data_IF_033597673860
#
_entry.id   IF_033597673860
#
_cell.length_a   1.000
_cell.length_b   1.000
_cell.length_c   1.000
_cell.angle_alpha   90.00
_cell.angle_beta   90.00
_cell.angle_gamma   90.00
#
_symmetry.space_group_name_H-M   'P 1'
#
loop_
_entity.id
_entity.type
_entity.pdbx_description
1 polymer ?
#
# COMPACT_ATOMS: atom_id res chain seq x y z
N UNK A 1 25.87 -18.68 -53.62
CA UNK A 1 27.35 -17.65 -52.85
C UNK A 1 26.48 -16.52 -52.13
N UNK A 2 25.86 -16.02 -52.59
CA UNK A 2 25.44 -14.46 -52.20
C UNK A 2 24.69 -14.26 -50.74
N UNK A 3 23.81 -15.58 -50.40
CA UNK A 3 23.16 -15.34 -49.92
C UNK A 3 23.42 -15.75 -48.12
N UNK A 4 24.60 -16.39 -48.76
CA UNK A 4 25.70 -17.30 -47.60
C UNK A 4 26.47 -16.24 -47.03
N UNK A 5 26.56 -15.58 -47.82
CA UNK A 5 27.84 -14.65 -47.26
C UNK A 5 26.85 -13.06 -46.12
N UNK A 6 25.51 -13.09 -46.68
CA UNK A 6 24.41 -12.27 -45.85
C UNK A 6 24.19 -12.92 -44.74
N UNK A 7 23.62 -13.82 -44.88
CA UNK A 7 23.57 -14.51 -43.70
C UNK A 7 24.66 -14.70 -42.48
N UNK A 8 25.89 -14.60 -42.77
CA UNK A 8 27.35 -14.29 -42.24
C UNK A 8 27.08 -13.01 -41.25
N UNK A 9 27.37 -12.09 -42.19
CA UNK A 9 27.21 -10.55 -41.87
C UNK A 9 26.02 -9.81 -41.01
N UNK A 10 24.64 -10.56 -41.10
CA UNK A 10 23.74 -10.39 -40.29
C UNK A 10 24.19 -11.30 -38.42
N UNK A 11 24.62 -12.01 -38.90
CA UNK A 11 25.11 -13.03 -37.34
C UNK A 11 26.29 -11.97 -37.00
N UNK A 12 27.11 -11.54 -37.09
CA UNK A 12 28.33 -11.12 -36.63
C UNK A 12 27.78 -9.95 -36.70
N UNK A 13 26.51 -8.98 -37.16
CA UNK A 13 25.99 -7.60 -36.58
C UNK A 13 25.10 -7.87 -35.41
N UNK A 14 24.73 -9.04 -35.01
CA UNK A 14 23.57 -9.57 -34.17
C UNK A 14 24.66 -9.43 -32.65
N UNK A 15 25.39 -10.46 -32.97
CA UNK A 15 26.81 -10.65 -32.07
C UNK A 15 27.34 -9.11 -31.56
N UNK A 16 27.88 -8.35 -32.36
CA UNK A 16 28.31 -7.18 -32.32
C UNK A 16 27.35 -6.01 -31.11
N UNK A 17 26.05 -6.60 -32.01
CA UNK A 17 24.99 -5.49 -31.02
C UNK A 17 24.80 -6.35 -30.12
N UNK A 18 24.64 -7.32 -29.68
CA UNK A 18 24.48 -8.04 -27.95
C UNK A 18 25.07 -7.68 -27.13
N UNK A 19 27.27 -7.50 -27.83
CA UNK A 19 28.12 -7.27 -26.79
C UNK A 19 28.04 -6.10 -26.60
N UNK A 20 27.74 -5.39 -27.84
CA UNK A 20 28.17 -3.83 -27.18
C UNK A 20 27.34 -3.16 -26.77
N UNK A 21 26.09 -3.28 -27.15
CA UNK A 21 24.68 -2.36 -26.64
C UNK A 21 24.06 -3.16 -25.49
N UNK A 22 23.48 -4.44 -25.97
CA UNK A 22 22.70 -5.28 -25.24
C UNK A 22 23.28 -5.19 -23.50
N UNK A 23 24.39 -5.90 -23.66
CA UNK A 23 25.03 -6.49 -22.02
C UNK A 23 25.44 -5.08 -21.48
N UNK A 24 26.31 -3.74 -22.00
CA UNK A 24 26.48 -2.91 -21.12
C UNK A 24 24.97 -2.10 -20.71
N UNK A 25 23.87 -2.27 -21.51
CA UNK A 25 22.71 -1.26 -21.27
C UNK A 25 21.50 -2.22 -20.06
N UNK A 26 22.13 -3.73 -20.34
CA UNK A 26 21.96 -4.59 -19.17
C UNK A 26 22.67 -4.33 -17.51
N UNK A 27 23.99 -4.35 -17.59
CA UNK A 27 24.19 -4.10 -16.53
C UNK A 27 24.21 -2.33 -15.85
N UNK A 28 24.30 -1.32 -16.94
CA UNK A 28 23.63 -0.24 -16.33
C UNK A 28 22.41 -0.45 -15.77
N UNK A 29 21.25 -1.10 -16.74
CA UNK A 29 20.10 -1.24 -15.67
C UNK A 29 20.30 -1.70 -14.32
N UNK A 30 21.11 -3.07 -13.89
CA UNK A 30 21.04 -3.77 -12.59
C UNK A 30 22.36 -2.54 -11.56
N UNK A 31 22.61 -2.11 -12.24
CA UNK A 31 23.45 -0.81 -11.20
C UNK A 31 22.68 0.02 -10.79
N UNK A 32 21.64 1.06 -12.35
CA UNK A 32 21.02 1.75 -11.23
C UNK A 32 19.60 1.03 -10.36
N UNK A 33 19.06 -0.19 -10.62
CA UNK A 33 18.16 -0.77 -9.89
C UNK A 33 18.67 -0.75 -8.42
N UNK A 34 20.16 -1.56 -8.42
CA UNK A 34 20.76 -1.66 -7.13
C UNK A 34 20.83 -0.25 -6.20
N UNK A 35 21.54 0.87 -7.03
CA UNK A 35 21.71 2.15 -6.19
C UNK A 35 20.71 2.84 -5.82
N UNK A 36 19.24 2.45 -6.21
CA UNK A 36 17.66 2.78 -5.92
C UNK A 36 17.16 2.05 -4.77
N UNK A 37 17.57 0.61 -5.03
CA UNK A 37 17.51 -0.29 -3.79
C UNK A 37 17.88 -0.22 -2.36
N UNK A 38 19.42 0.67 -2.79
CA UNK A 38 20.07 1.09 -1.48
C UNK A 38 19.58 2.22 -1.22
N UNK A 39 18.95 3.06 -1.81
CA UNK A 39 18.77 4.41 -1.70
C UNK A 39 16.96 4.55 -0.88
N UNK A 40 16.42 3.68 -1.37
CA UNK A 40 14.81 3.06 -0.76
C UNK A 40 15.19 2.59 0.40
N UNK A 41 15.68 1.87 0.89
CA UNK A 41 16.42 1.20 2.28
C UNK A 41 17.00 2.13 3.31
N UNK A 42 17.79 3.03 2.83
CA UNK A 42 18.36 4.04 3.79
C UNK A 42 17.34 4.81 3.93
N UNK A 43 16.75 5.33 3.10
CA UNK A 43 15.17 6.00 3.49
C UNK A 43 14.10 4.98 4.47
N UNK A 44 14.07 4.08 4.32
CA UNK A 44 13.30 3.02 5.31
C UNK A 44 14.09 2.96 6.35
N UNK A 45 14.90 2.95 6.61
CA UNK A 45 15.86 2.87 8.24
C UNK A 45 15.56 3.96 8.38
N UNK A 46 16.11 5.42 7.95
CA UNK A 46 16.32 6.82 8.41
C UNK A 46 14.62 7.17 9.08
N UNK A 47 13.63 6.47 8.92
CA UNK A 47 12.30 6.85 9.27
C UNK A 47 11.97 5.92 10.93
N UNK A 48 13.02 4.87 10.96
CA UNK A 48 12.64 3.83 12.45
C UNK A 48 13.85 4.10 13.11
N UNK A 49 14.80 4.67 12.60
CA UNK A 49 16.53 4.54 13.16
C UNK A 49 16.43 6.25 14.04
N UNK A 50 17.07 6.45 14.92
CA UNK A 50 17.22 7.65 15.23
C UNK A 50 18.86 8.19 14.53
N UNK A 51 18.77 9.46 14.09
CA UNK A 51 20.02 9.97 12.95
C UNK A 51 21.24 9.57 13.29
N UNK A 52 21.75 9.33 14.89
CA UNK A 52 23.15 8.67 14.98
C UNK A 52 23.02 7.27 15.00
N UNK A 53 22.05 6.62 15.05
CA UNK A 53 22.33 4.69 14.65
C UNK A 53 22.09 4.71 13.56
N UNK A 54 21.59 5.77 12.34
CA UNK A 54 21.49 5.70 10.91
C UNK A 54 23.38 6.06 10.59
N UNK A 55 23.55 6.99 11.15
CA UNK A 55 25.13 7.58 10.78
C UNK A 55 25.89 6.01 11.19
N UNK A 56 25.92 5.55 11.95
CA UNK A 56 26.71 4.66 12.48
C UNK A 56 26.11 3.12 11.46
N UNK A 57 24.86 2.94 11.17
CA UNK A 57 25.17 1.94 10.05
C UNK A 57 25.66 2.53 9.06
N UNK A 58 25.26 4.05 8.16
CA UNK A 58 25.97 4.28 7.18
C UNK A 58 27.89 3.76 7.07
N UNK A 59 28.26 4.45 8.05
CA UNK A 59 29.29 4.38 8.30
C UNK A 59 30.13 3.08 8.60
N UNK A 60 29.52 1.88 8.95
CA UNK A 60 29.74 0.59 8.93
C UNK A 60 29.75 0.13 7.32
N UNK A 61 28.50 0.54 6.74
CA UNK A 61 28.66 -0.28 5.77
C UNK A 61 29.29 0.59 4.72
N UNK A 62 29.43 1.92 4.49
CA UNK A 62 30.41 2.38 3.59
C UNK A 62 32.20 1.25 4.04
N UNK A 63 32.63 1.30 5.02
CA UNK A 63 33.64 1.08 5.58
C UNK A 63 33.46 -0.16 5.29
N UNK A 64 32.31 -1.18 5.05
CA UNK A 64 32.55 -2.62 4.60
C UNK A 64 32.99 -2.30 3.01
N UNK A 65 31.56 -1.61 2.31
CA UNK A 65 32.15 -1.62 0.90
C UNK A 65 33.52 -1.31 0.60
N UNK A 66 34.23 -0.23 1.25
CA UNK A 66 35.22 0.41 1.12
C UNK A 66 36.12 -0.98 1.28
N UNK A 67 36.12 -1.81 2.33
CA UNK A 67 37.32 -2.77 2.51
C UNK A 67 37.01 -4.02 1.20
N UNK A 68 36.12 -4.07 1.06
CA UNK A 68 35.16 -5.21 -0.78
C UNK A 68 36.08 -4.73 -1.84
N UNK A 69 35.86 -3.18 -1.95
CA UNK A 69 36.39 -2.88 -3.39
C UNK A 69 38.00 -2.45 -2.89
N UNK A 70 38.72 -2.53 -1.79
CA UNK A 70 40.26 -2.42 -2.17
C UNK A 70 40.68 -3.77 -2.20
N UNK A 71 39.69 -5.02 -1.75
CA UNK A 71 40.01 -5.87 -1.90
C UNK A 71 40.33 -6.83 -3.71
N UNK A 72 38.79 -5.91 -3.82
CA UNK A 72 38.75 -6.20 -5.80
C UNK A 72 39.81 -5.41 -6.35
N UNK A 73 40.34 -4.83 -5.94
CA UNK A 73 41.60 -3.87 -6.54
C UNK A 73 42.66 -4.63 -6.80
N UNK A 74 43.07 -5.36 -4.98
CA UNK A 74 44.23 -5.74 -5.02
C UNK A 74 44.23 -7.23 -5.95
N UNK A 75 43.13 -7.98 -6.16
CA UNK A 75 42.87 -9.08 -7.04
C UNK A 75 43.37 -8.55 -8.48
N UNK A 76 42.43 -7.57 -8.77
CA UNK A 76 42.80 -7.00 -10.29
C UNK A 76 44.47 -6.59 -10.50
N UNK A 77 44.79 -6.37 -9.57
CA UNK A 77 46.22 -5.83 -9.79
C UNK A 77 47.37 -7.18 -9.52
N UNK A 78 46.97 -7.81 -8.61
CA UNK A 78 47.49 -9.28 -9.23
C UNK A 78 47.24 -9.96 -10.19
N UNK A 79 45.91 -10.34 -10.58
CA UNK A 79 45.84 -10.44 -11.92
C UNK A 79 46.56 -10.11 -13.11
N UNK A 80 46.70 -8.69 -13.03
CA UNK A 80 47.64 -8.13 -13.94
C UNK A 80 49.28 -8.41 -13.92
N UNK A 81 49.85 -8.48 -12.52
CA UNK A 81 51.01 -9.04 -12.53
C UNK A 81 51.42 -10.18 -13.14
N UNK A 82 50.76 -11.10 -13.23
CA UNK A 82 50.68 -12.68 -13.18
C UNK A 82 49.98 -12.45 -14.91
N UNK A 83 49.33 -11.70 -15.14
CA UNK A 83 49.09 -11.40 -17.14
C UNK A 83 50.55 -11.18 -17.70
N UNK A 84 50.98 -10.28 -16.68
CA UNK A 84 52.37 -9.63 -17.45
C UNK A 84 53.37 -10.31 -17.98
N UNK A 85 53.45 -11.35 -16.86
CA UNK A 85 54.47 -12.36 -16.46
C UNK A 85 54.01 -13.69 -17.98
N UNK A 86 52.79 -13.57 -18.10
CA UNK A 86 52.35 -14.07 -19.10
C UNK A 86 52.34 -13.67 -20.61
N UNK A 87 53.13 -13.94 -21.52
CA UNK A 87 53.15 -12.92 -23.09
C UNK A 87 52.20 -13.61 -23.25
N UNK A 88 50.63 -13.45 -23.16
CA UNK A 88 49.55 -13.44 -23.82
C UNK A 88 49.10 -12.06 -24.19
N UNK A 89 49.09 -11.99 -25.76
CA UNK A 89 48.18 -10.93 -26.45
C UNK A 89 46.84 -10.43 -26.72
N UNK A 90 45.77 -11.12 -25.93
CA UNK A 90 44.73 -10.10 -25.53
C UNK A 90 44.77 -9.60 -24.26
N UNK A 91 44.86 -8.12 -24.14
CA UNK A 91 43.64 -7.44 -23.00
C UNK A 91 42.27 -7.17 -23.46
N UNK A 92 41.60 -8.05 -22.40
CA UNK A 92 40.16 -8.33 -21.94
C UNK A 92 40.23 -6.82 -21.33
N UNK A 93 39.47 -5.93 -22.18
CA UNK A 93 38.75 -4.55 -20.95
C UNK A 93 38.80 -4.53 -19.44
N UNK A 94 39.57 -4.02 -18.89
CA UNK A 94 39.67 -3.61 -17.53
C UNK A 94 38.52 -2.97 -16.80
N UNK A 95 37.54 -2.18 -17.66
CA UNK A 95 36.48 -1.47 -17.45
C UNK A 95 35.38 -3.15 -16.86
N UNK A 96 35.08 -3.97 -17.83
CA UNK A 96 34.74 -4.93 -17.59
C UNK A 96 34.91 -5.63 -15.92
N UNK A 97 35.44 -5.91 -15.69
CA UNK A 97 36.11 -6.71 -14.39
C UNK A 97 35.89 -5.43 -13.20
N UNK A 98 35.97 -4.13 -13.49
CA UNK A 98 35.43 -3.31 -12.14
C UNK A 98 34.10 -3.39 -12.09
N UNK A 99 33.17 -2.90 -13.49
CA UNK A 99 31.99 -2.96 -13.99
C UNK A 99 31.29 -4.05 -12.56
N UNK A 100 31.84 -5.51 -13.02
CA UNK A 100 31.48 -6.70 -12.27
C UNK A 100 31.45 -6.61 -11.04
N UNK A 101 32.74 -6.37 -10.66
CA UNK A 101 32.99 -6.17 -8.89
C UNK A 101 32.31 -5.10 -8.55
N UNK A 102 32.03 -4.09 -8.99
CA UNK A 102 31.28 -2.89 -8.36
C UNK A 102 29.47 -3.38 -8.14
N UNK A 103 29.51 -4.26 -9.74
CA UNK A 103 28.29 -4.93 -9.00
C UNK A 103 27.65 -5.60 -8.22
N UNK A 104 28.75 -6.77 -7.90
CA UNK A 104 28.63 -7.94 -7.00
C UNK A 104 28.91 -6.95 -5.92
N UNK A 105 29.29 -6.17 -5.87
CA UNK A 105 29.67 -5.06 -4.16
C UNK A 105 27.96 -4.62 -4.09
N UNK A 106 27.47 -3.83 -4.82
CA UNK A 106 26.38 -3.43 -4.78
C UNK A 106 25.23 -4.26 -4.51
N UNK A 107 25.44 -5.32 -4.80
CA UNK A 107 24.40 -6.56 -4.43
C UNK A 107 24.71 -7.32 -3.22
N UNK A 108 25.76 -7.35 -2.91
CA UNK A 108 26.28 -8.17 -1.46
C UNK A 108 25.87 -6.91 -0.06
N UNK A 109 25.88 -5.54 -0.55
CA UNK A 109 24.98 -4.57 0.24
C UNK A 109 23.84 -4.41 0.48
N UNK A 110 22.89 -5.14 -0.81
CA UNK A 110 21.51 -5.13 -0.93
C UNK A 110 21.17 -5.84 -0.03
N UNK A 111 21.82 -6.82 0.06
CA UNK A 111 21.17 -8.54 1.05
C UNK A 111 21.71 -8.51 1.73
N UNK A 112 23.19 -7.60 2.63
CA UNK A 112 23.11 -7.33 3.84
C UNK A 112 22.15 -6.28 4.53
N UNK A 113 21.46 -5.30 3.65
CA UNK A 113 20.57 -4.21 4.28
C UNK A 113 19.08 -5.01 4.38
N UNK A 114 18.77 -5.95 3.70
CA UNK A 114 17.71 -6.62 4.05
C UNK A 114 17.40 -7.45 5.56
N UNK A 115 18.41 -8.73 5.80
CA UNK A 115 18.41 -8.75 7.31
C UNK A 115 19.01 -7.47 7.84
N UNK A 116 20.01 -6.13 8.13
CA UNK A 116 20.35 -5.59 9.28
C UNK A 116 18.38 -4.75 9.28
N UNK A 117 17.87 -4.32 8.57
CA UNK A 117 15.99 -3.99 8.48
C UNK A 117 15.53 -5.43 9.41
N UNK A 118 15.72 -6.22 8.75
CA UNK A 118 14.65 -6.90 9.65
C UNK A 118 15.50 -6.83 11.31
N UNK A 119 16.41 -7.49 11.45
CA UNK A 119 16.83 -7.71 12.96
C UNK A 119 16.79 -6.42 13.77
N UNK A 120 16.57 -5.32 13.23
CA UNK A 120 16.70 -4.02 13.74
C UNK A 120 15.20 -3.47 14.24
N UNK A 121 14.34 -3.72 13.18
CA UNK A 121 13.09 -3.43 13.26
C UNK A 121 12.62 -4.60 14.33
N UNK A 122 12.81 -5.95 14.13
CA UNK A 122 12.74 -6.58 15.08
C UNK A 122 12.97 -6.52 16.67
N UNK A 123 14.68 -6.20 16.92
CA UNK A 123 14.75 -6.13 18.19
C UNK A 123 14.13 -4.32 18.57
N UNK A 124 13.57 -3.23 18.02
CA UNK A 124 13.27 -2.26 18.47
C UNK A 124 11.46 -2.71 19.08
N UNK A 125 11.06 -3.10 18.16
CA UNK A 125 9.77 -3.67 17.98
C UNK A 125 9.59 -4.56 19.44
N UNK A 126 10.02 -5.54 19.82
CA UNK A 126 10.18 -6.03 21.21
C UNK A 126 10.56 -5.40 22.46
N UNK A 127 11.61 -4.31 22.14
CA UNK A 127 11.56 -3.17 23.03
C UNK A 127 10.67 -2.35 23.53
N UNK A 128 10.01 -2.17 22.38
CA UNK A 128 8.71 -1.25 22.68
C UNK A 128 7.31 -1.94 23.22
N UNK A 129 7.13 -3.53 23.22
CA UNK A 129 6.55 -4.17 23.37
C UNK A 129 6.74 -4.46 24.77
N UNK A 130 7.73 -4.95 25.39
CA UNK A 130 7.97 -5.09 26.68
C UNK A 130 7.96 -3.79 27.73
N UNK A 131 7.84 -2.69 27.13
CA UNK A 131 7.82 -1.04 27.20
C UNK A 131 6.43 -0.78 27.92
N UNK A 132 5.74 -1.57 26.43
CA UNK A 132 3.88 -1.44 26.92
C UNK A 132 3.56 -1.81 27.85
N UNK A 133 3.68 -3.50 27.82
CA UNK A 133 3.43 -4.80 28.58
C UNK A 133 3.23 -4.42 30.11
N UNK A 134 4.64 -3.97 30.63
CA UNK A 134 4.62 -3.82 31.90
C UNK A 134 4.18 -2.26 32.00
N UNK A 135 3.48 -1.16 31.24
CA UNK A 135 2.38 -0.43 31.68
C UNK A 135 1.12 -0.71 31.66
N UNK A 136 0.69 -1.47 30.99
CA UNK A 136 -0.36 -2.05 30.82
C UNK A 136 -0.83 -3.23 32.15
N UNK A 137 -0.93 -2.59 33.10
CA UNK A 137 -0.98 -3.86 34.48
C UNK A 137 -2.20 -4.53 34.15
N UNK A 138 -2.49 -5.76 33.49
CA UNK A 138 -3.24 -6.60 32.93
C UNK A 138 -3.27 -7.40 34.08
N UNK A 139 -4.24 -7.83 34.66
CA UNK A 139 -4.07 -9.16 36.18
C UNK A 139 -5.25 -10.33 35.29
N UNK A 140 -6.85 -9.84 35.09
CA UNK A 140 -7.23 -10.89 34.49
C UNK A 140 -8.10 -10.63 32.81
N UNK A 141 -9.24 -11.86 32.55
CA UNK A 141 -9.48 -11.83 31.11
C UNK A 141 -10.74 -11.37 31.00
N UNK A 142 -10.99 -10.48 31.50
CA UNK A 142 -12.65 -9.25 31.41
C UNK A 142 -11.79 -8.11 31.30
N UNK A 143 -10.54 -7.90 32.06
CA UNK A 143 -9.67 -6.92 32.06
C UNK A 143 -8.75 -7.29 29.86
N UNK A 144 -9.24 -7.74 29.37
CA UNK A 144 -8.59 -7.98 28.42
C UNK A 144 -9.16 -7.19 27.41
N UNK A 145 -9.85 -6.78 26.67
CA UNK A 145 -10.66 -5.40 26.58
C UNK A 145 -10.46 -4.12 27.00
N UNK A 146 -10.52 -3.81 28.17
CA UNK A 146 -9.92 -2.50 28.61
C UNK A 146 -8.62 -2.47 28.76
N UNK A 147 -7.64 -3.55 28.80
CA UNK A 147 -6.50 -3.56 28.31
C UNK A 147 -5.85 -3.28 26.78
N UNK A 148 -6.59 -4.24 26.00
CA UNK A 148 -6.24 -3.92 24.56
C UNK A 148 -6.57 -2.33 24.45
N UNK A 149 -7.63 -1.45 25.19
CA UNK A 149 -7.85 -0.28 25.17
C UNK A 149 -7.27 0.86 25.33
N UNK A 150 -6.61 0.15 26.96
CA UNK A 150 -5.49 1.43 27.63
C UNK A 150 -4.29 1.20 26.67
N UNK A 151 -3.95 0.19 26.55
CA UNK A 151 -2.79 0.04 25.50
C UNK A 151 -2.58 0.61 24.36
N UNK A 152 -4.19 1.07 23.81
CA UNK A 152 -4.01 1.94 22.41
C UNK A 152 -4.12 3.05 22.50
N UNK A 153 -4.20 3.70 24.07
CA UNK A 153 -4.41 5.12 24.62
C UNK A 153 -3.22 5.41 24.97
N UNK A 154 -2.10 4.31 26.04
CA UNK A 154 -0.35 4.65 25.87
C UNK A 154 -0.25 4.59 24.87
N UNK A 155 -0.05 4.31 23.55
CA UNK A 155 0.48 4.05 22.49
C UNK A 155 0.14 5.57 21.49
N UNK A 156 -1.00 5.78 21.47
CA UNK A 156 -1.71 7.35 20.95
C UNK A 156 -1.01 8.31 21.58
N UNK A 157 -1.01 8.70 22.94
CA UNK A 157 0.32 9.77 23.82
C UNK A 157 1.44 9.81 23.52
N UNK A 158 1.96 8.47 22.46
CA UNK A 158 3.36 8.75 21.92
C UNK A 158 3.42 9.18 20.85
N UNK A 159 2.22 8.57 20.01
CA UNK A 159 1.76 8.39 18.73
C UNK A 159 2.37 9.86 18.16
N UNK A 160 2.89 10.69 16.71
CA UNK A 160 2.51 11.58 16.26
C UNK A 160 2.25 12.02 14.96
N UNK A 161 0.74 12.58 15.46
CA UNK A 161 -0.16 12.68 13.92
C UNK A 161 0.42 13.27 13.15
N UNK A 162 0.64 12.77 11.86
CA UNK A 162 1.02 13.62 10.40
C UNK A 162 -0.22 13.90 9.38
N UNK A 163 -1.35 14.06 10.06
CA UNK A 163 -2.16 14.34 8.91
C UNK A 163 -2.58 15.66 9.00
N UNK A 164 -2.63 15.84 7.30
CA UNK A 164 -2.56 17.15 7.01
C UNK A 164 -1.36 17.82 6.63
N UNK A 165 -0.30 17.15 7.06
CA UNK A 165 0.95 17.27 6.57
C UNK A 165 2.12 16.32 5.23
N UNK A 166 2.51 16.83 4.99
CA UNK A 166 3.49 16.33 3.75
C UNK A 166 4.19 15.70 4.38
N UNK A 167 4.12 14.54 5.01
CA UNK A 167 4.98 13.58 5.84
C UNK A 167 5.38 11.92 5.06
N UNK A 168 6.59 11.43 5.14
CA UNK A 168 6.51 10.57 4.25
C UNK A 168 6.69 9.08 5.58
N UNK A 169 5.66 8.18 5.25
CA UNK A 169 5.49 7.35 6.35
C UNK A 169 5.91 5.74 5.58
N UNK A 170 6.54 4.76 6.76
CA UNK A 170 6.96 3.70 6.12
C UNK A 170 5.95 2.78 5.29
N UNK A 171 4.57 2.76 6.04
CA UNK A 171 3.03 2.35 4.78
C UNK A 171 3.30 2.90 3.56
N UNK A 172 3.47 4.19 3.30
CA UNK A 172 3.38 4.82 2.07
C UNK A 172 4.51 4.76 1.34
N UNK A 173 6.00 4.80 2.09
CA UNK A 173 6.51 4.45 1.43
C UNK A 173 6.93 3.01 0.63
N UNK A 174 6.42 2.10 1.21
CA UNK A 174 6.72 0.52 0.71
C UNK A 174 5.26 0.38 -0.15
N UNK A 175 4.14 0.79 0.20
CA UNK A 175 2.85 0.66 -0.69
C UNK A 175 2.81 1.19 -2.27
N UNK A 176 4.10 2.74 -2.21
CA UNK A 176 4.21 3.09 -3.79
C UNK A 176 5.11 2.53 -4.50
N UNK A 177 6.17 1.85 -3.85
CA UNK A 177 7.54 1.43 -4.46
C UNK A 177 6.86 -0.51 -4.39
N UNK A 178 6.89 -0.77 -5.74
CA UNK A 178 6.32 -2.25 -6.01
C UNK A 178 7.74 -2.80 -5.62
N UNK A 179 8.86 -2.66 -5.72
CA UNK A 179 10.08 -3.62 -5.34
C UNK A 179 10.23 -3.90 -3.27
N UNK A 180 9.82 -2.48 -3.05
CA UNK A 180 9.84 -2.92 -1.35
C UNK A 180 8.57 -3.53 -0.93
N UNK A 181 7.42 -3.54 -1.81
CA UNK A 181 6.36 -4.24 -1.51
C UNK A 181 6.81 -5.82 -1.83
N UNK A 182 7.49 -6.05 -3.03
CA UNK A 182 8.10 -7.46 -2.92
C UNK A 182 9.16 -8.20 -1.82
N UNK A 183 9.64 -7.00 -1.24
CA UNK A 183 10.56 -7.40 -0.29
C UNK A 183 10.30 -7.37 1.29
N UNK A 184 9.64 -6.40 1.54
CA UNK A 184 9.02 -6.10 2.72
C UNK A 184 7.82 -6.84 3.21
N UNK A 185 7.86 -7.75 4.13
CA UNK A 185 6.61 -8.50 4.16
C UNK A 185 6.29 -7.90 4.88
N UNK A 186 4.28 -7.71 5.02
CA UNK A 186 3.19 -6.79 5.71
C UNK A 186 3.67 -7.39 7.10
N UNK A 187 3.56 -8.15 7.72
CA UNK A 187 4.27 -8.32 9.19
C UNK A 187 5.70 -7.57 9.47
N UNK A 188 6.46 -7.24 8.54
CA UNK A 188 7.88 -6.73 9.04
C UNK A 188 7.31 -5.30 8.84
N UNK A 189 6.37 -5.02 7.73
CA UNK A 189 6.30 -3.30 7.71
C UNK A 189 4.77 -2.46 8.53
N UNK A 190 3.91 -3.63 9.58
CA UNK A 190 3.15 -3.34 10.56
C UNK A 190 4.13 -2.99 11.79
N UNK A 191 5.21 -3.99 11.52
CA UNK A 191 6.42 -4.03 12.83
C UNK A 191 7.12 -2.61 12.73
N UNK A 192 7.37 -1.88 11.81
CA UNK A 192 8.17 -0.56 11.25
C UNK A 192 7.07 0.58 11.75
N UNK A 193 5.97 0.86 11.60
CA UNK A 193 4.71 1.26 11.50
C UNK A 193 4.97 1.44 13.19
N UNK A 194 4.50 0.62 14.02
CA UNK A 194 4.81 0.67 15.47
C UNK A 194 6.58 1.09 15.77
N UNK A 195 7.10 0.99 15.46
CA UNK A 195 8.14 1.83 16.06
C UNK A 195 8.62 2.99 15.55
N UNK A 196 8.28 3.22 14.14
CA UNK A 196 8.24 4.41 13.61
C UNK A 196 7.49 5.66 14.75
N UNK A 197 6.30 5.57 15.39
CA UNK A 197 5.57 6.24 16.20
C UNK A 197 4.75 7.58 15.98
N UNK A 198 4.53 7.59 14.08
CA UNK A 198 4.32 8.80 13.70
C UNK A 198 3.89 7.75 12.41
N UNK A 199 2.80 9.16 12.19
CA UNK A 199 1.99 8.50 10.75
C UNK A 199 0.25 9.41 11.00
N UNK A 200 -0.24 9.10 9.65
CA UNK A 200 -2.14 9.38 9.82
C UNK A 200 -3.26 8.18 10.89
N UNK A 201 -4.40 7.66 10.42
CA UNK A 201 -5.38 7.46 10.73
C UNK A 201 -4.77 6.08 10.48
N UNK A 202 -4.53 5.62 9.51
CA UNK A 202 -3.84 4.31 8.49
C UNK A 202 -3.15 3.62 9.93
N UNK A 203 -1.83 4.18 9.59
CA UNK A 203 -0.44 3.81 10.65
C UNK A 203 -0.87 3.82 12.07
N UNK A 204 -2.01 4.60 12.61
CA UNK A 204 -2.59 4.53 13.66
C UNK A 204 -3.19 3.20 13.82
N UNK A 205 -3.88 2.93 13.40
CA UNK A 205 -4.64 1.79 13.17
C UNK A 205 -4.27 0.55 13.40
N UNK A 206 -2.78 0.20 12.55
CA UNK A 206 -1.95 -0.58 11.95
C UNK A 206 -1.75 -1.10 12.99
N UNK A 207 -0.93 0.26 14.00
CA UNK A 207 0.23 -0.02 14.93
C UNK A 207 -0.80 -0.41 16.11
N UNK A 208 -1.75 -0.25 16.41
CA UNK A 208 -2.89 -0.17 17.84
C UNK A 208 -3.41 -2.05 17.54
N UNK A 209 -3.81 -2.37 15.83
CA UNK A 209 -3.84 -3.94 16.10
C UNK A 209 -2.69 -4.39 16.11
N UNK A 210 -1.37 -4.22 15.63
CA UNK A 210 -0.63 -5.12 15.51
C UNK A 210 0.16 -5.34 17.04
N UNK A 211 0.30 -3.97 17.58
CA UNK A 211 0.52 -4.16 19.11
C UNK A 211 -0.61 -4.95 20.05
N UNK A 212 -2.00 -4.88 19.89
CA UNK A 212 -2.64 -5.70 20.69
C UNK A 212 -2.95 -7.20 20.57
N UNK A 213 -2.55 -7.85 19.12
CA UNK A 213 -2.03 -8.89 18.68
C UNK A 213 -1.27 -9.58 19.41
N UNK A 214 -0.20 -8.38 19.42
CA UNK A 214 1.42 -9.58 19.77
C UNK A 214 1.42 -9.38 21.48
N UNK A 215 0.56 -8.29 21.89
CA UNK A 215 0.65 -8.25 23.36
C UNK A 215 -0.53 -9.39 24.09
N UNK A 216 -1.72 -9.59 23.19
CA UNK A 216 -3.05 -10.27 23.87
C UNK A 216 -3.14 -11.61 23.28
N UNK A 217 -2.63 -11.64 22.63
CA UNK A 217 -2.80 -13.07 21.15
C UNK A 217 -4.11 -12.77 20.91
N UNK A 218 -4.99 -11.32 20.79
CA UNK A 218 -6.38 -11.09 20.51
C UNK A 218 -6.21 -11.25 18.59
N UNK A 219 -7.24 -11.70 18.18
CA UNK A 219 -7.84 -11.42 16.75
C UNK A 219 -7.85 -10.47 16.55
N UNK A 220 -7.24 -9.35 15.56
CA UNK A 220 -7.32 -7.69 14.80
C UNK A 220 -7.71 -7.65 13.57
N UNK A 221 -8.19 -6.06 13.20
CA UNK A 221 -8.25 -6.00 12.26
C UNK A 221 -8.16 -4.26 11.54
N UNK A 222 -7.83 -4.58 10.53
CA UNK A 222 -7.64 -2.96 10.28
C UNK A 222 -8.92 -2.14 8.94
N UNK A 223 -9.90 -1.65 9.33
CA UNK A 223 -10.98 -0.53 8.22
C UNK A 223 -10.62 0.06 7.86
N UNK A 224 -10.63 0.57 6.53
CA UNK A 224 -10.87 1.54 5.92
C UNK A 224 -12.29 2.33 5.73
N UNK A 225 -12.71 3.12 5.61
CA UNK A 225 -13.92 4.18 5.33
C UNK A 225 -13.61 4.53 4.20
N UNK A 226 -14.58 4.31 3.19
CA UNK A 226 -14.70 4.90 1.81
C UNK A 226 -16.06 5.83 1.70
N UNK A 227 -15.36 7.34 1.67
CA UNK A 227 -16.21 8.66 1.71
C UNK A 227 -16.04 9.48 2.99
N UNK A 228 -15.03 8.73 3.21
CA UNK A 228 -14.29 9.49 4.27
C UNK A 228 -12.73 9.12 4.54
N UNK A 229 -11.81 10.23 4.52
CA UNK A 229 -10.17 9.47 4.84
C UNK A 229 -9.97 9.47 5.98
N UNK A 230 -10.30 8.02 6.54
CA UNK A 230 -10.37 7.34 7.97
C UNK A 230 -10.14 6.03 8.44
N UNK A 231 -9.44 5.75 9.03
CA UNK A 231 -9.05 3.94 9.32
C UNK A 231 -9.14 3.55 10.42
N UNK A 232 -9.72 2.66 10.76
CA UNK A 232 -9.62 2.50 12.02
C UNK A 232 -9.03 0.83 12.66
N UNK A 233 -8.87 0.76 13.50
CA UNK A 233 -8.90 -0.83 14.12
C UNK A 233 -9.59 -1.61 14.83
N UNK A 234 -9.71 -2.64 14.74
CA UNK A 234 -10.56 -3.66 15.88
C UNK A 234 -10.44 -5.01 16.32
N UNK A 235 -11.08 -5.30 17.55
CA UNK A 235 -10.10 -6.22 18.38
C UNK A 235 -11.28 -7.36 18.46
N UNK A 236 -10.95 -8.35 18.35
CA UNK A 236 -12.23 -9.82 18.87
C UNK A 236 -11.62 -9.98 20.50
N UNK A 237 -12.65 -9.72 21.04
CA UNK A 237 -12.62 -9.99 22.35
C UNK A 237 -14.51 -10.83 23.18
N UNK A 238 -14.83 -11.87 23.55
CA UNK A 238 -15.67 -12.84 23.74
C UNK A 238 -16.32 -12.93 23.29
N UNK A 239 -16.56 -12.87 21.54
CA UNK A 239 -17.48 -13.11 20.75
C UNK A 239 -17.99 -12.03 19.75
N UNK A 240 -17.29 -11.07 20.22
CA UNK A 240 -17.51 -10.02 19.21
C UNK A 240 -16.80 -8.61 19.06
N UNK A 241 -16.35 -8.23 17.63
CA UNK A 241 -16.03 -7.49 17.35
C UNK A 241 -15.68 -5.77 18.54
N UNK A 242 -14.44 -5.34 18.48
CA UNK A 242 -14.86 -3.30 19.42
C UNK A 242 -13.75 -2.96 18.27
N UNK A 243 -14.21 -1.61 18.19
CA UNK A 243 -13.97 -0.62 17.49
C UNK A 243 -12.72 -0.06 18.41
N UNK A 244 -11.32 -0.07 18.06
CA UNK A 244 -10.69 0.67 18.89
C UNK A 244 -10.12 2.05 18.03
N UNK A 245 -10.53 3.39 18.61
CA UNK A 245 -9.96 4.68 17.94
C UNK A 245 -10.12 5.68 18.81
N UNK A 246 -8.67 5.80 19.72
CA UNK A 246 -8.69 6.48 21.16
C UNK A 246 -8.17 7.44 20.09
N UNK A 247 -8.14 8.16 19.44
CA UNK A 247 -7.81 9.53 18.67
C UNK A 247 -8.69 10.27 17.93
N UNK A 248 -9.72 9.58 16.97
CA UNK A 248 -11.26 10.28 16.96
C UNK A 248 -12.52 9.92 17.22
N UNK A 249 -12.24 8.58 16.79
CA UNK A 249 -14.22 8.05 16.56
C UNK A 249 -15.12 7.75 17.99
N UNK A 250 -13.95 6.99 18.97
CA UNK A 250 -14.14 6.40 20.17
C UNK A 250 -13.37 6.69 21.17
N UNK A 251 -13.49 7.58 21.72
CA UNK A 251 -12.33 8.47 22.54
C UNK A 251 -12.00 8.05 23.55
N UNK A 252 -13.35 8.01 24.16
CA UNK A 252 -14.05 7.85 25.42
C UNK A 252 -13.95 6.14 25.79
N UNK A 253 -13.89 5.41 24.75
CA UNK A 253 -13.74 3.83 25.24
C UNK A 253 -14.80 2.52 23.30
N UNK A 254 -13.89 1.75 23.87
CA UNK A 254 -13.87 1.02 23.08
C UNK A 254 -15.55 0.55 22.85
N UNK A 255 -16.61 0.70 21.32
CA UNK A 255 -17.32 0.13 20.60
C UNK A 255 -17.87 -0.91 20.28
N UNK A 256 -19.01 -1.74 20.49
CA UNK A 256 -18.86 -2.88 19.62
C UNK A 256 -19.65 -2.64 18.64
N UNK A 257 -19.35 -3.22 17.64
CA UNK A 257 -19.38 -3.16 16.25
C UNK A 257 -21.15 -3.25 15.54
N UNK A 258 -21.26 -3.64 16.10
CA UNK A 258 -23.35 -3.85 15.85
C UNK A 258 -23.53 -2.24 16.65
N UNK A 259 -23.52 -1.37 17.36
CA UNK A 259 -23.98 -0.29 18.40
C UNK A 259 -22.74 0.54 17.53
N UNK A 260 -22.28 0.37 16.70
CA UNK A 260 -21.25 2.05 16.15
C UNK A 260 -21.68 2.67 15.40
N UNK A 261 -22.63 2.01 14.17
CA UNK A 261 -23.08 3.08 13.29
C UNK A 261 -24.39 4.14 14.52
N UNK A 262 -25.02 3.67 15.34
CA UNK A 262 -25.87 4.38 15.85
C UNK A 262 -24.88 5.39 17.16
N UNK A 263 -23.74 4.69 17.33
CA UNK A 263 -23.17 5.20 18.40
C UNK A 263 -22.78 6.96 17.57
N UNK A 264 -21.92 6.71 16.12
CA UNK A 264 -21.62 7.92 15.54
C UNK A 264 -22.79 8.96 15.24
N UNK A 265 -24.05 8.37 14.47
CA UNK A 265 -24.75 9.19 14.48
C UNK A 265 -25.89 9.91 15.42
N UNK A 266 -25.24 9.45 16.89
CA UNK A 266 -25.79 10.10 18.16
C UNK A 266 -24.41 10.86 18.86
N UNK A 267 -23.63 10.81 18.33
CA UNK A 267 -22.30 11.55 18.77
C UNK A 267 -22.80 12.92 18.99
N UNK A 268 -22.47 13.50 20.15
CA UNK A 268 -22.36 15.55 20.00
C UNK A 268 -21.61 15.91 19.55
N UNK A 269 -20.21 14.99 19.01
CA UNK A 269 -18.97 15.93 18.22
C UNK A 269 -19.48 15.82 16.78
N UNK A 270 -19.68 16.78 16.09
CA UNK A 270 -20.06 17.12 14.85
C UNK A 270 -19.12 16.56 14.03
N UNK A 271 -17.67 16.26 13.98
CA UNK A 271 -16.49 15.55 13.46
C UNK A 271 -17.11 14.07 13.33
N UNK A 272 -17.36 13.82 14.57
CA UNK A 272 -17.79 12.45 14.68
C UNK A 272 -19.42 11.76 13.95
N UNK A 273 -20.46 12.48 14.00
CA UNK A 273 -21.74 12.58 13.45
C UNK A 273 -21.28 12.39 11.73
N UNK A 274 -20.68 13.43 11.32
CA UNK A 274 -20.26 13.06 9.91
C UNK A 274 -19.62 12.44 9.69
N UNK A 275 -18.58 11.22 10.57
CA UNK A 275 -18.03 10.03 9.76
C UNK A 275 -19.37 8.94 9.42
N UNK A 276 -20.78 9.35 10.34
CA UNK A 276 -21.75 8.20 10.48
C UNK A 276 -22.59 8.81 8.84
N UNK A 277 -22.47 10.55 8.16
CA UNK A 277 -23.48 10.85 7.41
C UNK A 277 -22.11 10.35 6.10
N UNK A 278 -21.03 10.28 6.34
CA UNK A 278 -19.91 10.23 5.19
C UNK A 278 -19.92 8.99 4.48
N UNK A 279 -19.87 7.65 5.73
CA UNK A 279 -19.40 7.13 5.63
C UNK A 279 -20.25 6.19 4.72
N UNK A 280 -19.42 5.81 3.07
CA UNK A 280 -20.17 4.34 2.08
C UNK A 280 -20.11 3.18 2.40
N UNK A 281 -18.61 3.14 2.67
CA UNK A 281 -18.66 1.88 3.20
C UNK A 281 -17.33 1.78 3.83
N UNK A 282 -17.31 0.20 4.78
CA UNK A 282 -15.96 -0.03 5.78
C UNK A 282 -15.25 -1.16 5.04
N UNK A 283 -14.43 -0.87 4.47
CA UNK A 283 -13.49 -2.33 3.93
C UNK A 283 -12.34 -2.35 4.74
N UNK A 284 -12.54 -3.87 5.07
CA UNK A 284 -11.52 -4.63 5.61
C UNK A 284 -10.10 -4.55 5.00
N UNK A 285 -9.29 -3.82 4.89
CA UNK A 285 -7.93 -3.89 4.32
C UNK A 285 -7.27 -5.17 3.74
N UNK A 286 -7.44 -6.83 4.78
CA UNK A 286 -6.96 -8.01 4.33
C UNK A 286 -7.85 -8.26 3.47
N UNK A 287 -9.12 -8.39 3.94
CA UNK A 287 -9.82 -9.50 2.70
C UNK A 287 -10.58 -8.70 1.64
N UNK A 288 -10.40 -7.28 1.72
CA UNK A 288 -11.60 -6.29 0.67
C UNK A 288 -13.02 -6.40 0.89
N UNK A 289 -13.34 -7.34 1.93
CA UNK A 289 -14.86 -6.83 2.05
C UNK A 289 -15.34 -6.07 2.67
N UNK A 290 -16.65 -5.73 2.36
CA UNK A 290 -17.14 -4.77 2.73
C UNK A 290 -18.00 -5.25 4.32
N UNK A 291 -17.44 -4.50 5.73
CA UNK A 291 -18.62 -4.81 6.67
C UNK A 291 -19.04 -3.42 7.23
N UNK A 292 -19.53 -2.86 6.47
CA UNK A 292 -20.39 -1.95 7.14
C UNK A 292 -21.79 -1.82 7.50
N UNK A 293 -21.91 -3.19 7.08
CA UNK A 293 -23.34 -4.38 7.88
C UNK A 293 -23.61 -4.64 8.92
N UNK A 294 -21.92 -5.32 9.50
CA UNK A 294 -22.24 -5.32 10.68
C UNK A 294 -21.86 -4.38 11.90
N UNK A 295 -21.75 -3.34 11.26
CA UNK A 295 -21.39 -2.00 12.39
C UNK A 295 -22.51 -1.09 12.18
N UNK A 296 -23.49 -1.82 11.99
CA UNK A 296 -24.84 -1.40 12.15
C UNK A 296 -25.63 -0.20 11.22
N UNK A 297 -24.60 -0.12 9.91
CA UNK A 297 -24.75 1.15 8.59
C UNK A 297 -26.40 -0.32 7.91
N UNK A 298 -26.99 0.66 7.59
CA UNK A 298 -28.26 -0.28 6.51
C UNK A 298 -27.53 0.38 5.08
N UNK A 299 -27.55 -1.24 4.55
CA UNK A 299 -26.86 -1.37 3.20
C UNK A 299 -27.69 -1.65 2.85
N UNK A 300 -27.55 -1.07 1.40
CA UNK A 300 -29.07 -0.96 -0.44
C UNK A 300 -27.70 -1.89 -0.99
N UNK A 301 -28.43 -2.98 -2.08
CA UNK A 301 -27.66 -2.95 -3.16
C UNK A 301 -27.84 -2.11 -4.25
N UNK A 302 -27.02 -1.55 -4.97
CA UNK A 302 -27.41 -1.21 -6.68
C UNK A 302 -26.98 -1.67 -7.78
N UNK A 303 -27.54 -2.04 -8.41
CA UNK A 303 -27.47 -2.39 -9.67
C UNK A 303 -27.07 -1.38 -10.69
N UNK A 304 -26.33 -0.66 -11.39
CA UNK A 304 -25.79 0.11 -12.28
C UNK A 304 -26.02 -0.64 -14.11
N UNK A 305 -27.24 -0.62 -14.86
CA UNK A 305 -27.11 -0.66 -16.40
C UNK A 305 -27.05 0.23 -17.22
N UNK A 306 -25.60 0.11 -17.74
CA UNK A 306 -25.17 1.29 -18.46
C UNK A 306 -25.53 0.76 -20.55
N UNK A 307 -26.11 1.77 -20.61
CA UNK A 307 -26.73 1.48 -22.30
C UNK A 307 -26.33 2.63 -23.11
N UNK A 308 -25.76 2.32 -24.55
CA UNK A 308 -25.55 3.15 -25.33
C UNK A 308 -26.70 3.57 -25.67
N UNK A 309 -27.00 4.94 -25.71
CA UNK A 309 -28.05 5.85 -26.34
C UNK A 309 -27.77 6.21 -27.97
N UNK A 310 -27.41 5.75 -28.92
CA UNK A 310 -26.66 6.78 -30.30
C UNK A 310 -27.84 8.48 -30.63
N UNK A 311 -28.70 7.54 -30.78
CA UNK A 311 -29.52 8.45 -31.57
C UNK A 311 -31.00 8.87 -30.31
N UNK A 312 -31.37 8.16 -29.30
CA UNK A 312 -32.36 8.68 -28.38
C UNK A 312 -33.64 7.74 -28.98
N UNK A 313 -33.84 6.79 -30.36
CA UNK A 313 -34.84 6.26 -31.27
C UNK A 313 -35.20 4.94 -29.75
N UNK A 314 -35.91 4.58 -29.41
CA UNK A 314 -36.70 2.96 -28.85
C UNK A 314 -36.07 2.01 -29.95
N UNK A 315 -35.11 0.96 -29.09
CA UNK A 315 -34.30 -0.05 -30.18
C UNK A 315 -33.03 0.19 -29.90
N UNK A 316 -32.44 1.67 -30.34
CA UNK A 316 -31.72 1.41 -30.37
C UNK A 316 -30.33 1.67 -29.42
N UNK A 317 -31.00 0.73 -28.29
CA UNK A 317 -30.17 0.62 -27.26
C UNK A 317 -29.06 -0.40 -27.42
N UNK A 318 -27.86 -0.44 -26.89
CA UNK A 318 -27.28 -1.01 -26.60
C UNK A 318 -26.69 -1.27 -24.90
N UNK A 319 -26.65 -2.56 -24.73
CA UNK A 319 -25.77 -2.34 -23.32
C UNK A 319 -24.00 -2.31 -23.57
N UNK A 320 -23.59 -1.30 -22.99
CA UNK A 320 -22.42 -1.21 -22.47
C UNK A 320 -21.47 -1.86 -21.94
N UNK A 321 -21.28 -2.65 -22.05
CA UNK A 321 -20.02 -3.87 -21.86
C UNK A 321 -18.97 -3.83 -21.67
N UNK A 322 -18.04 -3.81 -20.20
CA UNK A 322 -17.00 -3.09 -19.87
C UNK A 322 -16.83 -1.80 -19.94
N UNK A 323 -17.82 -0.71 -19.64
CA UNK A 323 -17.85 0.59 -19.46
C UNK A 323 -17.54 0.97 -17.88
N UNK A 324 -16.56 1.52 -17.70
CA UNK A 324 -16.44 1.72 -16.14
C UNK A 324 -16.93 2.28 -14.99
N UNK A 325 -17.33 2.44 -14.27
CA UNK A 325 -18.11 2.71 -13.17
C UNK A 325 -17.86 3.37 -12.30
N UNK A 326 -17.88 4.59 -12.13
CA UNK A 326 -17.54 5.63 -10.93
C UNK A 326 -18.51 5.91 -10.38
N UNK A 327 -18.30 5.54 -8.69
CA UNK A 327 -19.78 6.39 -8.04
C UNK A 327 -19.07 7.04 -6.80
N UNK A 328 -19.59 8.52 -6.70
CA UNK A 328 -19.15 9.92 -5.74
C UNK A 328 -20.18 9.86 -4.67
N UNK A 329 -19.35 10.00 -3.51
CA UNK A 329 -20.57 10.47 -2.45
C UNK A 329 -20.56 12.27 -2.27
N UNK A 330 -21.77 12.78 -3.16
CA UNK A 330 -21.93 14.04 -2.88
C UNK A 330 -21.23 15.24 -1.55
N UNK A 331 -21.77 14.61 -0.28
CA UNK A 331 -21.67 15.25 0.92
C UNK A 331 -20.27 14.30 1.68
N UNK A 332 -19.17 14.94 1.15
CA UNK A 332 -18.02 13.67 1.86
C UNK A 332 -17.15 14.47 2.34
N UNK A 333 -16.20 13.94 3.34
CA UNK A 333 -15.17 14.76 4.34
C UNK A 333 -13.78 15.25 3.32
N UNK A 334 -13.05 14.06 2.62
CA UNK A 334 -12.36 14.18 2.17
C UNK A 334 -12.19 13.54 1.08
N UNK A 335 -12.56 12.29 0.70
CA UNK A 335 -12.70 11.14 -0.43
C UNK A 335 -13.72 11.21 -1.16
N UNK A 336 -14.02 11.70 -2.30
CA UNK A 336 -15.15 11.88 -2.93
C UNK A 336 -15.52 10.41 -3.56
N UNK A 337 -14.77 9.49 -4.16
CA UNK A 337 -14.79 8.34 -5.37
C UNK A 337 -14.89 6.91 -4.17
N UNK A 338 -16.26 6.66 -4.01
CA UNK A 338 -16.30 5.45 -2.89
C UNK A 338 -16.35 3.95 -3.43
N UNK A 339 -16.61 4.08 -5.10
CA UNK A 339 -16.63 2.84 -5.42
C UNK A 339 -16.00 3.11 -6.70
N UNK A 340 -14.99 2.01 -7.45
CA UNK A 340 -15.02 1.78 -9.02
C UNK A 340 -15.35 0.36 -9.41
N UNK A 341 -15.81 0.56 -10.43
CA UNK A 341 -15.55 -1.23 -11.40
C UNK A 341 -16.12 -0.89 -12.70
N UNK A 342 -16.01 -1.79 -13.50
CA UNK A 342 -16.61 -2.53 -15.09
C UNK A 342 -17.52 -3.15 -15.09
N UNK A 343 -18.49 -2.65 -15.85
CA UNK A 343 -19.86 -3.30 -16.46
C UNK A 343 -19.56 -4.78 -16.93
N UNK A 344 -20.63 -5.55 -16.60
CA UNK A 344 -19.95 -7.33 -17.31
C UNK A 344 -19.79 -7.38 -18.71
N UNK A 345 -20.40 -8.10 -19.39
CA UNK A 345 -20.93 -8.59 -20.88
C UNK A 345 -22.39 -8.10 -20.73
N UNK A 346 -23.46 -8.21 -19.83
CA UNK A 346 -24.67 -7.61 -19.78
C UNK A 346 -24.78 -6.74 -19.55
N UNK A 347 -23.77 -5.27 -19.20
CA UNK A 347 -23.91 -3.99 -19.33
C UNK A 347 -24.05 -3.24 -17.65
N UNK A 348 -23.94 -4.37 -17.05
CA UNK A 348 -24.41 -4.58 -15.06
C UNK A 348 -23.32 -4.52 -14.49
N UNK A 349 -23.21 -3.65 -12.99
CA UNK A 349 -22.39 -3.35 -12.21
C UNK A 349 -23.05 -3.72 -10.93
N UNK A 350 -22.95 -4.08 -9.90
CA UNK A 350 -23.68 -3.98 -8.47
C UNK A 350 -22.81 -4.29 -7.52
N UNK A 351 -23.08 -3.59 -6.45
CA UNK A 351 -21.92 -2.82 -5.33
C UNK A 351 -23.27 -2.97 -4.44
N UNK A 352 -22.66 -2.86 -3.07
CA UNK A 352 -23.30 -2.25 -1.57
C UNK A 352 -22.76 -1.23 -1.31
N UNK A 353 -24.14 -0.25 -0.94
CA UNK A 353 -23.72 1.09 -0.47
C UNK A 353 -24.56 1.07 0.85
N UNK A 354 -23.85 2.68 1.71
CA UNK A 354 -24.73 2.92 2.86
C UNK A 354 -26.03 3.77 2.66
N UNK A 355 -27.13 3.10 2.73
CA UNK A 355 -28.23 4.33 2.48
C UNK A 355 -28.47 5.76 3.78
N UNK A 356 -29.49 6.37 2.96
CA UNK A 356 -29.28 8.10 3.63
C UNK A 356 -28.23 8.55 3.08
N UNK A 357 -27.90 8.34 2.38
CA UNK A 357 -27.38 9.03 1.27
C UNK A 357 -27.24 9.53 -0.17
N UNK A 358 -26.68 10.43 -0.88
CA UNK A 358 -26.95 10.96 -2.33
C UNK A 358 -25.52 10.42 -2.98
N UNK A 359 -25.46 10.00 -3.66
CA UNK A 359 -24.85 9.15 -5.03
C UNK A 359 -24.81 9.93 -6.49
N UNK A 360 -23.24 10.31 -7.01
CA UNK A 360 -23.15 10.81 -8.30
C UNK A 360 -22.94 9.42 -9.05
N UNK A 361 -23.36 8.76 -9.68
CA UNK A 361 -22.65 7.20 -11.17
C UNK A 361 -22.35 8.14 -11.97
N UNK A 362 -20.91 7.90 -12.50
CA UNK A 362 -20.56 8.25 -13.74
C UNK A 362 -20.58 6.80 -14.28
N UNK A 363 -20.75 7.02 -16.02
CA UNK A 363 -19.90 6.03 -16.63
C UNK A 363 -18.85 6.06 -17.98
N UNK A 364 -18.24 5.68 -17.82
CA UNK A 364 -17.22 6.02 -19.05
C UNK A 364 -17.44 4.65 -19.52
N UNK A 365 -17.00 4.78 -21.22
CA UNK A 365 -16.93 3.83 -22.10
C UNK A 365 -16.10 4.37 -23.26
N UNK A 366 -15.52 3.50 -23.79
CA UNK A 366 -14.92 3.45 -25.41
C UNK A 366 -15.67 2.70 -26.57
N UNK A 367 -16.28 3.39 -27.40
CA UNK A 367 -17.22 2.31 -28.30
C UNK A 367 -16.87 3.12 -29.76
N UNK A 368 -16.40 1.88 -30.40
CA UNK A 368 -15.59 2.43 -31.74
C UNK A 368 -14.91 3.60 -32.14
N UNK A 369 -13.77 3.42 -31.06
CA UNK A 369 -12.69 5.03 -30.99
C UNK A 369 -13.38 6.26 -30.67
N UNK A 370 -14.71 6.30 -29.97
CA UNK A 370 -15.76 7.35 -29.26
C UNK A 370 -15.81 7.42 -27.90
N UNK A 371 -15.52 8.70 -27.44
CA UNK A 371 -15.49 8.41 -25.99
C UNK A 371 -17.14 8.53 -25.68
N UNK A 372 -17.74 7.80 -24.75
CA UNK A 372 -19.22 8.14 -24.01
C UNK A 372 -18.95 8.09 -22.57
N UNK A 373 -19.93 9.19 -22.29
CA UNK A 373 -20.10 9.17 -20.85
C UNK A 373 -21.50 9.50 -20.36
N UNK A 374 -22.01 8.96 -19.49
CA UNK A 374 -23.41 9.20 -18.44
C UNK A 374 -23.18 9.30 -16.98
N UNK A 375 -24.32 10.28 -16.31
CA UNK A 375 -24.42 10.60 -15.65
C UNK A 375 -25.80 10.67 -14.35
N UNK A 376 -25.86 9.68 -13.79
CA UNK A 376 -26.59 9.34 -12.96
C UNK A 376 -26.75 9.91 -11.47
N UNK A 377 -27.86 10.58 -10.70
CA UNK A 377 -27.84 11.02 -9.30
C UNK A 377 -29.01 10.02 -8.93
N UNK A 378 -28.13 9.36 -7.40
CA UNK A 378 -28.95 8.42 -7.11
C UNK A 378 -29.47 8.33 -5.33
N UNK A 379 -30.65 9.37 -4.75
CA UNK A 379 -30.82 9.16 -3.38
C UNK A 379 -31.10 7.94 -2.93
N UNK A 380 -30.46 7.51 -2.03
CA UNK A 380 -30.62 6.21 -1.52
C UNK A 380 -31.13 6.02 -0.19
N UNK A 381 -32.74 5.86 -0.27
CA UNK A 381 -33.46 6.11 1.21
C UNK A 381 -33.42 4.73 1.60
N UNK A 382 -33.68 4.65 2.84
CA UNK A 382 -34.25 3.12 3.96
C UNK A 382 -35.61 2.48 3.02
N UNK A 383 -35.70 1.04 3.11
CA UNK A 383 -35.87 0.27 1.71
C UNK A 383 -37.05 0.59 0.88
N UNK A 384 -37.02 0.26 -0.38
CA UNK A 384 -36.59 -0.81 -0.62
C UNK A 384 -34.92 -1.58 -0.60
N UNK A 385 -34.45 -2.45 -0.05
CA UNK A 385 -32.96 -2.81 -0.07
C UNK A 385 -32.54 -3.36 -1.49
N UNK A 386 -32.55 -3.04 -2.82
CA UNK A 386 -32.46 -2.91 -3.47
C UNK A 386 -32.84 -1.84 -4.86
N UNK A 387 -31.93 -0.67 -5.29
CA UNK A 387 -31.98 -0.01 -6.50
C UNK A 387 -31.52 -0.67 -7.51
N UNK A 388 -32.18 -0.52 -8.97
CA UNK A 388 -32.06 -0.68 -10.19
C UNK A 388 -31.58 1.46 -10.74
N UNK A 389 -30.13 1.37 -11.23
CA UNK A 389 -30.19 2.86 -12.05
C UNK A 389 -29.72 2.51 -13.25
N UNK A 390 -30.63 2.80 -14.34
CA UNK A 390 -29.97 2.59 -15.96
C UNK A 390 -29.18 4.22 -16.20
N UNK A 391 -28.34 4.26 -16.62
CA UNK A 391 -26.92 5.29 -17.08
C UNK A 391 -27.14 4.91 -18.49
N UNK A 392 -27.63 6.43 -19.02
CA UNK A 392 -27.57 6.65 -20.32
C UNK A 392 -26.22 7.24 -21.13
N UNK A 393 -25.52 6.43 -21.93
CA UNK A 393 -24.06 6.92 -22.40
C UNK A 393 -24.71 7.97 -23.74
N UNK A 394 -23.82 8.91 -23.68
CA UNK A 394 -23.90 9.59 -24.93
C UNK A 394 -22.39 10.34 -25.32
N UNK A 395 -22.32 10.46 -26.25
CA UNK A 395 -20.68 10.98 -27.22
C UNK A 395 -20.27 12.38 -26.25
N UNK A 396 -19.11 11.98 -25.44
CA UNK A 396 -18.45 12.96 -24.85
C UNK A 396 -17.79 14.13 -26.28
N UNK A 397 -18.29 15.32 -26.39
CA UNK A 397 -17.63 16.37 -27.54
C UNK A 397 -16.62 16.82 -26.88
#
# INVERSE_FOLDING_TARGET
MLLHNIKHKIMDLCKLLVKVVLIPAFVVGIVFLLCYMVLMYVKLLSMIMSQLELIVCIIVLSAFAIGVAVFMLKCVVASRIDRSLSHVKKQKPIATTLIMAFTILLAILVALLIPVTYFYTEYKYLKALEKLSMKVKCKDSFSTLDCAWTTAKIYLKKFKSTYGLPAERPYLLVTRDPILQYIVSKDLLNRMVVISGYGGCGELAIAISTIVRDIFGLDTRVLNFEGIDHTIAEVYVNGSWYVLDPGFTTPKGPIRVGFYASYLANSSSENVRRVYETAARLIDIESGKDLAYEHGFTMVNVTVTAIYDPTARKCDEELAGGAKVSIFLENNFYDVLVASGTTNDSGKFSITLTSGKQYVILVESDYKGVQWAGVAVLCLTAPPYTYNVTVLLRVVK
#
